data_IF_948641251602
#
_entry.id   IF_948641251602
#
_cell.length_a   1.000
_cell.length_b   1.000
_cell.length_c   1.000
_cell.angle_alpha   90.00
_cell.angle_beta   90.00
_cell.angle_gamma   90.00
#
_symmetry.space_group_name_H-M   'P 1'
#
loop_
_entity.id
_entity.type
_entity.pdbx_description
1 polymer ?
#
# COMPACT_ATOMS: atom_id res chain seq x y z
N UNK A 1 13.12 26.95 -7.21
CA UNK A 1 13.91 25.94 -7.69
C UNK A 1 12.89 24.88 -8.87
N UNK A 2 13.14 24.72 -9.94
CA UNK A 2 12.80 23.71 -10.56
C UNK A 2 13.40 21.98 -10.25
N UNK A 3 12.49 20.90 -10.25
CA UNK A 3 13.21 19.41 -10.20
C UNK A 3 12.24 18.61 -10.79
N UNK A 4 12.80 17.59 -11.49
CA UNK A 4 12.09 16.52 -11.88
C UNK A 4 11.75 15.38 -10.77
N UNK A 5 11.04 14.57 -10.10
CA UNK A 5 10.01 13.66 -9.52
C UNK A 5 10.30 12.62 -10.44
N UNK A 6 10.97 11.68 -10.20
CA UNK A 6 10.82 10.14 -10.86
C UNK A 6 10.59 9.22 -10.15
N UNK A 7 9.46 8.63 -10.18
CA UNK A 7 8.62 7.31 -9.74
C UNK A 7 8.95 6.06 -10.06
N UNK A 8 9.54 5.11 -9.39
CA UNK A 8 9.74 3.68 -10.40
C UNK A 8 8.95 2.68 -9.54
N UNK A 9 7.84 2.01 -10.16
CA UNK A 9 7.47 0.95 -9.36
C UNK A 9 7.36 -0.75 -10.19
N UNK A 10 8.48 -1.27 -9.97
CA UNK A 10 8.31 -2.34 -10.88
C UNK A 10 7.76 -3.44 -10.23
N UNK A 11 6.70 -4.29 -10.94
CA UNK A 11 6.29 -5.22 -9.92
C UNK A 11 6.33 -6.49 -10.97
N UNK A 12 5.69 -7.83 -10.15
CA UNK A 12 5.77 -9.27 -10.61
C UNK A 12 4.71 -9.59 -9.70
N UNK A 13 3.70 -10.62 -10.88
CA UNK A 13 2.93 -11.40 -10.16
C UNK A 13 2.94 -12.79 -10.52
N UNK A 14 2.49 -13.71 -9.86
CA UNK A 14 2.43 -14.99 -10.31
C UNK A 14 1.40 -15.65 -9.80
N UNK A 15 0.48 -16.45 -10.38
CA UNK A 15 -0.64 -16.80 -10.40
C UNK A 15 -0.72 -18.20 -10.39
N UNK A 16 -1.60 -19.46 -9.70
CA UNK A 16 -1.64 -20.64 -9.99
C UNK A 16 -3.33 -20.80 -9.44
N UNK A 17 -3.98 -21.48 -10.26
CA UNK A 17 -5.68 -21.73 -10.02
C UNK A 17 -6.20 -20.32 -9.12
N UNK A 18 -7.11 -20.40 -8.43
CA UNK A 18 -7.53 -19.59 -7.38
C UNK A 18 -6.54 -18.62 -5.97
N UNK A 19 -5.03 -19.06 -6.42
CA UNK A 19 -3.86 -18.74 -5.84
C UNK A 19 -3.18 -17.77 -6.49
N UNK A 20 -2.80 -16.69 -5.94
CA UNK A 20 -2.12 -15.50 -6.50
C UNK A 20 -0.92 -14.36 -5.22
N UNK A 21 0.38 -14.63 -5.73
CA UNK A 21 1.28 -13.37 -5.26
C UNK A 21 1.46 -12.12 -5.87
N UNK A 22 1.38 -11.46 -5.74
CA UNK A 22 1.95 -9.97 -5.66
C UNK A 22 3.14 -9.52 -4.98
N UNK A 23 3.85 -8.92 -5.71
CA UNK A 23 5.33 -7.93 -5.27
C UNK A 23 5.25 -6.55 -5.84
N UNK A 24 5.40 -5.87 -5.66
CA UNK A 24 5.99 -4.43 -5.91
C UNK A 24 6.67 -3.90 -5.19
N UNK A 25 7.56 -2.80 -5.80
CA UNK A 25 8.80 -2.33 -5.30
C UNK A 25 8.65 -1.04 -5.60
N UNK A 26 9.08 0.10 -4.76
CA UNK A 26 8.94 1.15 -5.07
C UNK A 26 10.20 1.85 -4.95
N UNK A 27 10.83 2.89 -5.34
CA UNK A 27 11.56 3.84 -5.41
C UNK A 27 11.31 4.93 -5.84
N UNK A 28 11.74 6.64 -4.97
CA UNK A 28 11.18 7.83 -5.78
C UNK A 28 12.37 9.07 -5.26
N UNK A 29 13.08 9.64 -6.25
CA UNK A 29 13.87 10.18 -6.20
C UNK A 29 13.37 12.05 -7.15
N UNK A 30 14.31 12.75 -6.13
CA UNK A 30 14.34 13.97 -7.28
C UNK A 30 15.07 14.60 -7.83
N UNK A 31 15.48 14.68 -8.90
CA UNK A 31 16.20 15.61 -9.42
C UNK A 31 16.13 16.94 -9.42
N UNK A 32 17.14 17.74 -9.13
CA UNK A 32 17.02 18.76 -8.85
C UNK A 32 17.98 19.61 -10.28
N UNK A 33 17.36 20.38 -11.37
CA UNK A 33 18.14 21.24 -12.76
C UNK A 33 19.23 22.44 -11.79
N UNK A 34 18.93 22.88 -10.96
CA UNK A 34 19.91 23.82 -9.71
C UNK A 34 20.29 23.04 -9.01
N UNK A 35 21.26 22.31 -8.43
CA UNK A 35 22.09 22.03 -7.10
C UNK A 35 21.99 23.52 -6.38
N UNK A 36 21.61 23.71 -5.13
CA UNK A 36 21.86 24.70 -4.80
C UNK A 36 22.83 23.71 -3.35
N UNK A 37 24.09 24.50 -2.88
CA UNK A 37 24.68 23.63 -2.13
C UNK A 37 24.43 22.63 -1.10
N UNK A 38 23.64 22.37 -0.78
CA UNK A 38 23.27 21.61 0.11
C UNK A 38 23.17 20.15 -0.89
N UNK A 39 24.25 19.09 -0.37
CA UNK A 39 24.71 18.14 -1.19
C UNK A 39 23.11 16.62 -0.57
N UNK A 40 22.67 16.92 0.16
CA UNK A 40 21.43 16.15 0.60
C UNK A 40 20.61 16.02 -0.35
N UNK A 41 20.29 16.89 -1.38
CA UNK A 41 18.92 16.67 -2.41
C UNK A 41 19.04 16.50 -3.74
N UNK A 42 20.10 15.66 -3.82
CA UNK A 42 20.61 14.91 -5.43
C UNK A 42 20.75 13.14 -4.74
N UNK A 43 19.90 12.17 -4.43
CA UNK A 43 20.21 11.19 -4.22
C UNK A 43 19.52 10.15 -5.40
N UNK A 44 20.36 9.46 -5.96
CA UNK A 44 19.83 8.36 -6.78
C UNK A 44 20.89 6.90 -6.70
N UNK A 45 20.33 6.23 -6.96
CA UNK A 45 18.71 5.69 -6.48
C UNK A 45 18.89 5.77 -4.43
N UNK A 46 17.70 6.79 -4.13
CA UNK A 46 17.57 6.63 -2.99
C UNK A 46 17.48 4.83 -2.17
N UNK A 47 16.10 4.66 -1.44
CA UNK A 47 15.78 3.30 -0.79
C UNK A 47 14.61 2.74 -1.83
N UNK A 48 14.46 1.14 -2.41
CA UNK A 48 13.95 0.80 -3.07
C UNK A 48 13.44 -0.17 -1.77
N UNK A 49 12.32 -0.28 -1.54
CA UNK A 49 11.15 -0.75 -0.44
C UNK A 49 10.26 -1.44 -0.88
N UNK A 50 9.77 -2.26 -0.06
CA UNK A 50 8.67 -3.39 -0.86
C UNK A 50 7.46 -2.44 -0.41
N UNK A 51 6.52 -1.82 -1.18
CA UNK A 51 5.58 -1.37 -1.44
C UNK A 51 4.11 -2.25 -1.40
N UNK A 52 4.68 -3.21 -2.01
CA UNK A 52 3.08 -4.61 -1.72
C UNK A 52 3.74 -6.11 -1.91
N UNK A 53 3.54 -6.74 -0.96
CA UNK A 53 3.85 -7.91 -1.18
C UNK A 53 2.48 -8.49 -0.15
N UNK A 54 1.47 -9.22 -1.47
CA UNK A 54 0.62 -10.11 -0.34
C UNK A 54 0.51 -11.65 -1.82
N UNK A 55 -0.32 -12.02 -1.06
CA UNK A 55 -0.81 -13.12 -0.87
C UNK A 55 -2.68 -13.18 -1.09
N UNK A 56 -3.39 -13.80 -2.29
CA UNK A 56 -4.83 -13.86 -2.87
C UNK A 56 -4.53 -15.75 -2.76
N UNK A 57 -6.29 -15.58 -1.93
CA UNK A 57 -6.77 -17.27 -2.55
C UNK A 57 -8.30 -16.32 -2.59
N UNK A 58 -8.63 -17.04 -3.81
CA UNK A 58 -9.73 -16.40 -4.31
C UNK A 58 -10.77 -17.50 -4.93
N UNK A 59 -12.15 -17.30 -4.81
CA UNK A 59 -13.52 -18.14 -4.76
C UNK A 59 -13.06 -19.21 -4.05
N UNK A 60 -12.89 -19.13 -2.96
CA UNK A 60 -12.68 -20.49 -1.51
C UNK A 60 -14.85 -20.44 -1.40
N UNK A 61 -14.92 -21.78 -0.65
CA UNK A 61 -16.38 -21.99 -0.49
C UNK A 61 -17.57 -21.58 -1.67
N UNK A 62 -16.53 -22.82 -3.06
CA UNK A 62 -17.69 -22.42 -4.42
C UNK A 62 -17.87 -20.86 -4.76
N UNK A 63 -17.00 -20.14 -4.25
CA UNK A 63 -16.70 -18.38 -4.79
C UNK A 63 -17.34 -17.65 -4.18
N UNK A 64 -17.81 -18.08 -2.96
CA UNK A 64 -18.79 -16.64 -2.06
C UNK A 64 -17.62 -15.81 -1.13
N UNK A 65 -16.46 -16.43 -0.95
CA UNK A 65 -15.13 -15.79 -0.02
C UNK A 65 -13.87 -15.83 -1.11
N UNK A 66 -13.31 -14.29 -1.06
CA UNK A 66 -11.88 -14.25 -0.95
C UNK A 66 -10.97 -13.79 -0.09
N UNK A 67 -9.85 -14.40 -0.03
CA UNK A 67 -8.97 -14.09 0.86
C UNK A 67 -7.50 -12.69 0.18
N UNK A 68 -7.22 -12.03 0.95
CA UNK A 68 -5.95 -11.65 0.53
C UNK A 68 -5.34 -10.75 1.87
N UNK A 69 -3.68 -11.67 1.85
CA UNK A 69 -3.24 -11.19 2.75
C UNK A 69 -1.77 -10.49 2.50
N UNK A 70 -0.98 -10.09 3.51
CA UNK A 70 0.15 -9.36 3.51
C UNK A 70 -0.07 -7.83 3.14
N UNK A 71 1.24 -7.12 2.93
CA UNK A 71 1.15 -5.63 2.59
C UNK A 71 0.58 -5.46 1.48
N UNK A 72 -0.71 -4.09 1.30
CA UNK A 72 -1.68 -4.10 -0.03
C UNK A 72 -2.01 -2.76 0.82
N UNK A 73 -2.10 -2.16 -0.48
CA UNK A 73 -3.31 -0.85 -0.86
C UNK A 73 -4.73 -1.21 -0.32
N UNK A 74 -5.11 -0.22 0.31
CA UNK A 74 -6.32 -0.55 0.74
C UNK A 74 -7.20 0.89 1.11
N UNK A 75 -8.19 0.66 0.30
CA UNK A 75 -9.66 1.90 -0.14
C UNK A 75 -10.74 1.64 0.03
N UNK A 76 -11.29 2.15 0.58
CA UNK A 76 -13.00 2.17 0.59
C UNK A 76 -13.85 3.27 0.66
N UNK A 77 -14.86 3.04 -0.22
CA UNK A 77 -15.58 4.11 -0.74
C UNK A 77 -15.41 5.18 -1.20
N UNK A 78 -15.78 7.06 -0.64
CA UNK A 78 -15.27 7.66 -0.95
C UNK A 78 -13.58 7.94 -0.29
N UNK A 79 -12.72 6.88 0.22
CA UNK A 79 -11.54 6.76 0.66
C UNK A 79 -11.67 8.06 2.12
N UNK A 80 -12.48 7.78 2.75
CA UNK A 80 -12.39 9.20 4.14
C UNK A 80 -11.65 8.02 5.48
N UNK A 81 -11.83 6.55 5.34
CA UNK A 81 -11.42 6.04 6.64
C UNK A 81 -10.28 5.21 6.38
N UNK A 82 -10.21 5.08 5.05
CA UNK A 82 -9.10 4.18 5.08
C UNK A 82 -8.63 4.54 3.05
N UNK A 83 -7.92 4.78 2.85
CA UNK A 83 -6.97 5.21 1.90
C UNK A 83 -5.70 4.95 1.41
N UNK A 84 -5.28 4.83 0.25
CA UNK A 84 -4.17 3.93 -0.30
C UNK A 84 -2.94 5.21 -0.24
N UNK A 85 -3.23 6.35 0.42
CA UNK A 85 -2.05 7.62 0.31
C UNK A 85 -1.36 7.59 -1.10
N UNK A 86 -2.13 6.92 -2.11
CA UNK A 86 -1.70 7.56 -3.62
C UNK A 86 -2.10 8.73 -4.21
N UNK A 87 -3.01 9.59 -3.15
CA UNK A 87 -3.92 10.45 -3.77
C UNK A 87 -2.75 11.81 -3.54
N UNK A 88 -2.72 12.86 -4.40
CA UNK A 88 -2.04 14.09 -4.41
C UNK A 88 -0.40 14.04 -4.78
N UNK A 89 -0.28 14.60 -4.21
CA UNK A 89 1.22 14.93 -3.97
C UNK A 89 2.16 13.94 -2.68
N UNK A 90 2.03 12.93 -2.64
CA UNK A 90 2.64 12.02 -1.85
C UNK A 90 3.36 11.08 -2.53
N UNK A 91 4.77 11.06 -1.74
CA UNK A 91 5.78 10.85 -1.70
C UNK A 91 5.75 8.99 -2.18
N UNK A 92 5.04 8.71 -1.14
CA UNK A 92 5.14 7.31 -0.88
C UNK A 92 3.62 6.78 -0.53
N UNK A 93 2.78 5.50 -0.84
CA UNK A 93 2.11 5.10 -0.82
C UNK A 93 1.85 4.77 0.30
N UNK A 94 0.20 4.75 1.11
CA UNK A 94 0.61 4.67 2.49
C UNK A 94 0.12 2.42 2.31
N UNK A 95 0.27 1.95 2.70
CA UNK A 95 0.49 0.39 2.35
C UNK A 95 -0.23 -0.02 3.75
N UNK A 96 -0.49 -1.24 3.98
CA UNK A 96 -1.16 -1.80 5.28
C UNK A 96 -0.74 -2.77 5.04
N UNK A 97 -0.14 -3.59 6.66
CA UNK A 97 -0.08 -4.88 6.35
C UNK A 97 -1.53 -5.45 7.51
N UNK A 98 -1.54 -6.04 6.58
CA UNK A 98 -3.36 -6.89 6.42
C UNK A 98 -3.90 -7.92 5.96
N UNK A 99 -5.10 -8.16 6.59
CA UNK A 99 -6.11 -9.71 6.25
C UNK A 99 -6.71 -8.89 5.98
N UNK A 100 -7.30 -9.08 4.87
CA UNK A 100 -8.78 -8.82 4.15
C UNK A 100 -9.36 -9.98 3.64
N UNK A 101 -10.56 -10.44 4.35
CA UNK A 101 -11.38 -11.06 3.35
C UNK A 101 -12.94 -10.90 3.18
N UNK A 102 -13.53 -10.89 1.85
CA UNK A 102 -14.19 -10.44 0.96
C UNK A 102 -15.35 -11.28 0.43
N UNK A 103 -16.33 -11.59 1.26
CA UNK A 103 -17.85 -12.40 1.57
C UNK A 103 -18.69 -11.71 -0.25
N UNK A 104 -18.90 -12.65 -0.87
CA UNK A 104 -19.52 -12.35 -2.03
C UNK A 104 -21.26 -12.48 -1.43
N UNK A 105 -22.51 -11.77 -0.95
CA UNK A 105 -23.50 -12.30 -0.50
C UNK A 105 -24.64 -12.73 -2.12
N UNK A 106 -23.61 -11.56 -3.35
CA UNK A 106 -24.53 -12.18 -4.89
C UNK A 106 -23.21 -11.48 -5.80
N UNK A 107 -23.47 -11.41 -6.97
CA UNK A 107 -22.76 -10.55 -7.44
C UNK A 107 -22.95 -9.06 -7.45
N UNK A 108 -23.83 -8.27 -6.84
CA UNK A 108 -24.08 -6.95 -6.46
C UNK A 108 -23.56 -6.58 -5.23
N UNK A 109 -23.52 -7.56 -4.79
CA UNK A 109 -23.24 -7.34 -2.90
C UNK A 109 -22.23 -7.94 -1.83
N UNK A 110 -21.16 -6.87 -1.37
CA UNK A 110 -20.29 -7.76 -0.61
C UNK A 110 -20.00 -7.15 0.87
N UNK A 111 -19.18 -8.47 1.33
CA UNK A 111 -18.52 -7.48 2.86
C UNK A 111 -17.14 -7.87 2.86
N UNK A 112 -16.55 -6.63 2.77
CA UNK A 112 -15.53 -6.62 3.50
C UNK A 112 -14.92 -6.90 5.27
N UNK A 113 -14.02 -7.88 5.47
CA UNK A 113 -14.15 -7.88 6.70
C UNK A 113 -12.17 -7.40 7.00
N UNK A 114 -11.47 -6.74 7.76
CA UNK A 114 -10.19 -6.96 7.48
C UNK A 114 -9.96 -6.34 8.98
N UNK A 115 -8.35 -6.81 9.11
CA UNK A 115 -7.46 -6.40 10.30
C UNK A 115 -6.63 -5.68 9.82
N UNK A 116 -6.06 -4.71 10.28
CA UNK A 116 -4.45 -4.23 9.82
C UNK A 116 -3.51 -3.51 10.86
N UNK A 117 -2.43 -3.70 10.57
CA UNK A 117 -1.33 -3.34 11.29
C UNK A 117 -0.53 -2.50 10.63
N UNK A 118 -0.16 -1.35 11.83
CA UNK A 118 0.94 -0.42 11.06
C UNK A 118 1.92 -0.35 11.65
N UNK A 119 3.12 -0.46 11.66
CA UNK A 119 4.07 -0.61 11.89
C UNK A 119 4.82 0.67 12.10
N UNK A 120 5.19 1.42 13.40
CA UNK A 120 5.72 2.59 13.46
C UNK A 120 7.29 2.22 12.48
N UNK A 121 8.01 1.42 12.43
CA UNK A 121 9.11 1.26 11.52
C UNK A 121 9.06 0.01 10.79
N UNK A 122 8.89 0.40 9.54
CA UNK A 122 9.10 -0.62 8.46
C UNK A 122 9.86 -2.04 8.95
N UNK A 123 9.26 -2.92 9.02
CA UNK A 123 10.10 -4.18 9.63
C UNK A 123 10.25 -5.32 7.82
N UNK A 124 9.98 -4.37 6.92
CA UNK A 124 10.18 -5.62 5.44
C UNK A 124 11.82 -4.73 5.15
N UNK A 125 12.58 -5.39 4.24
CA UNK A 125 13.85 -5.18 4.27
C UNK A 125 13.83 -4.00 2.55
N UNK A 126 14.82 -3.68 2.44
CA UNK A 126 15.02 -2.06 1.81
C UNK A 126 16.09 -3.01 0.99
N UNK A 127 16.37 -2.64 -0.04
CA UNK A 127 17.62 -2.31 -0.54
C UNK A 127 18.03 -1.24 -1.09
N UNK A 128 19.17 -0.72 -0.71
CA UNK A 128 19.94 0.60 -1.46
C UNK A 128 21.07 0.69 -0.62
N UNK A 129 22.07 1.83 -0.30
CA UNK A 129 22.68 2.13 0.17
C UNK A 129 22.34 2.82 1.55
N UNK A 130 22.43 2.86 2.86
CA UNK A 130 22.38 3.81 3.52
C UNK A 130 23.46 5.08 3.27
N UNK A 131 23.07 5.81 4.02
CA UNK A 131 23.99 7.18 3.59
C UNK A 131 24.77 7.18 4.69
N UNK A 132 26.25 7.12 4.12
CA UNK A 132 27.87 7.16 5.37
C UNK A 132 28.18 8.44 5.92
N UNK A 133 26.78 9.52 6.23
CA UNK A 133 26.89 10.15 7.12
C UNK A 133 26.97 9.70 8.93
N UNK A 134 26.76 8.53 9.02
CA UNK A 134 26.65 8.24 10.70
C UNK A 134 25.51 8.33 11.38
N UNK A 135 24.22 9.31 10.88
CA UNK A 135 23.17 8.92 11.40
C UNK A 135 22.62 7.69 10.91
N UNK A 136 22.06 6.96 11.59
CA UNK A 136 21.39 5.81 11.39
C UNK A 136 20.46 6.27 10.41
N UNK A 137 20.23 4.95 9.16
CA UNK A 137 19.32 5.10 8.16
C UNK A 137 18.16 5.46 8.95
N UNK A 138 17.38 6.36 8.71
CA UNK A 138 16.46 6.42 8.97
C UNK A 138 15.79 5.76 8.17
N UNK A 139 15.20 4.93 9.29
CA UNK A 139 14.57 3.80 8.68
C UNK A 139 13.69 4.70 8.36
N UNK A 140 12.82 4.61 7.38
CA UNK A 140 12.48 5.78 6.62
C UNK A 140 11.08 5.37 7.64
N UNK A 141 10.79 6.64 8.55
CA UNK A 141 9.27 6.46 9.15
C UNK A 141 8.64 6.19 7.95
N UNK A 142 8.24 5.14 7.01
CA UNK A 142 7.89 5.23 5.98
C UNK A 142 6.16 5.65 6.26
N UNK A 143 5.70 6.01 7.44
CA UNK A 143 4.13 5.62 7.86
C UNK A 143 4.31 7.00 8.14
N UNK A 144 4.74 7.64 8.96
CA UNK A 144 4.85 8.53 9.73
C UNK A 144 4.02 8.88 10.88
N UNK A 145 3.94 7.73 11.34
CA UNK A 145 3.07 7.32 12.26
C UNK A 145 3.91 7.50 13.86
N UNK A 146 3.91 7.83 14.63
CA UNK A 146 4.48 7.57 16.12
C UNK A 146 4.15 6.61 16.68
N UNK A 147 3.68 5.66 16.76
CA UNK A 147 3.71 4.55 17.30
C UNK A 147 2.97 3.43 16.43
N UNK A 148 2.98 2.23 16.67
CA UNK A 148 2.38 1.02 15.86
C UNK A 148 0.92 0.83 16.43
N UNK A 149 0.53 1.21 15.21
CA UNK A 149 -1.20 0.83 15.12
C UNK A 149 -1.98 -0.19 14.68
N UNK A 150 -3.20 -0.35 15.22
CA UNK A 150 -3.79 -1.64 14.94
C UNK A 150 -5.25 -1.27 14.76
N UNK A 151 -5.60 -1.46 13.72
CA UNK A 151 -7.50 -1.25 13.14
C UNK A 151 -7.71 -3.04 12.51
N UNK A 152 -9.58 -2.67 12.85
CA UNK A 152 -10.14 -3.47 12.20
C UNK A 152 -11.74 -2.99 12.09
N UNK A 153 -12.09 -3.53 10.41
CA UNK A 153 -13.59 -3.20 10.55
C UNK A 153 -14.17 -3.95 9.35
N UNK A 154 -15.53 -3.48 9.54
CA UNK A 154 -16.61 -4.09 7.81
C UNK A 154 -16.04 -3.09 7.57
N UNK A 155 -16.92 -3.41 5.99
CA UNK A 155 -16.96 -2.63 4.80
C UNK A 155 -18.42 -3.54 4.08
N UNK A 156 -19.50 -2.84 4.10
CA UNK A 156 -20.27 -3.09 3.02
C UNK A 156 -20.48 -2.73 2.02
N UNK A 157 -21.01 -3.06 0.90
CA UNK A 157 -21.40 -2.70 -0.61
C UNK A 157 -22.22 -3.22 -0.96
N UNK A 158 -23.35 -2.72 -1.66
CA UNK A 158 -24.56 -2.77 -1.87
C UNK A 158 -24.95 -1.71 -3.28
N UNK A 159 -24.88 -2.99 -4.53
CA UNK A 159 -25.28 -2.27 -5.92
C UNK A 159 -26.48 -2.84 -6.59
N UNK A 160 -26.87 -3.68 -5.61
CA UNK A 160 -28.67 -4.35 -6.03
C UNK A 160 -29.47 -3.25 -6.75
N UNK A 161 -29.39 -1.87 -6.29
CA UNK A 161 -30.43 -1.28 -7.11
C UNK A 161 -29.90 -0.47 -8.35
N UNK A 162 -30.33 0.26 -9.04
CA UNK A 162 -30.80 -0.10 -10.35
C UNK A 162 -30.08 1.82 -10.30
N UNK A 163 -30.73 2.56 -9.63
CA UNK A 163 -30.60 3.86 -9.76
C UNK A 163 -29.62 4.34 -8.30
N UNK A 164 -29.49 3.41 -7.80
CA UNK A 164 -28.53 3.97 -6.46
C UNK A 164 -27.99 2.52 -6.19
N UNK A 165 -26.20 3.27 -5.19
CA UNK A 165 -26.06 2.24 -4.39
C UNK A 165 -25.43 2.82 -3.05
N UNK A 166 -25.38 1.94 -1.95
CA UNK A 166 -25.11 2.44 -0.77
C UNK A 166 -23.76 1.72 -0.36
N UNK A 167 -22.99 2.13 0.47
CA UNK A 167 -21.70 1.64 1.26
C UNK A 167 -22.14 1.96 2.95
N UNK A 168 -21.54 1.29 3.78
CA UNK A 168 -21.87 1.42 5.24
C UNK A 168 -20.12 0.65 5.84
N UNK A 169 -19.57 1.69 6.60
CA UNK A 169 -18.87 1.21 7.27
C UNK A 169 -19.07 0.75 8.96
#
# INVERSE_FOLDING_TARGET
>A
SSYARIRLRPWIRAAYADCGIFLRLADEFRHYNRPESDSSKQRWPDVLFIDNLYFTANRLYDGALDLKFGRQDMAFGAKRILSDGTGGDGSRSAYFDALRLTWHADEKRTLDAFALYQAKKDWMPTLGKEHENGKEPHAYDTTGYWQDEFGAGLYWQDRAHKDFGYDAY
#
